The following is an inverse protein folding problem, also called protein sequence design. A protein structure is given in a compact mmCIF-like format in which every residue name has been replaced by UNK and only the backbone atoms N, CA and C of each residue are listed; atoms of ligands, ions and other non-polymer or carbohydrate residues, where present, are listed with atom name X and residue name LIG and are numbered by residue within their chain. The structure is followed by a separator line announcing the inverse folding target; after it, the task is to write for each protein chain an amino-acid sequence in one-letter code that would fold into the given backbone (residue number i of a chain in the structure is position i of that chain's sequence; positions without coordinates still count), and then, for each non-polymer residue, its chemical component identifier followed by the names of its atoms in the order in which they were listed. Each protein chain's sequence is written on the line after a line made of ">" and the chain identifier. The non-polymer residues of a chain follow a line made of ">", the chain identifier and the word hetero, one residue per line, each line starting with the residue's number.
data_IF_036355667248
#
_entry.id   IF_036355667248
#
_cell.length_a   1.000
_cell.length_b   1.000
_cell.length_c   1.000
_cell.angle_alpha   90.00
_cell.angle_beta   90.00
_cell.angle_gamma   90.00
#
_symmetry.space_group_name_H-M   'P 1'
#
loop_
_entity.id
_entity.type
_entity.pdbx_description
1 polymer ?
#
# COMPACT_ATOMS: atom_id res chain seq x y z
N UNK A 1 -33.33 13.18 -25.50
CA UNK A 1 -33.28 11.94 -24.99
C UNK A 1 -31.91 11.07 -24.91
N UNK A 2 -30.68 11.87 -24.57
CA UNK A 2 -29.37 11.37 -24.37
C UNK A 2 -28.87 11.61 -22.95
N UNK A 3 -29.65 11.70 -22.08
CA UNK A 3 -29.02 12.15 -20.80
C UNK A 3 -29.00 11.30 -19.55
N UNK A 4 -29.64 10.55 -19.86
CA UNK A 4 -30.12 8.86 -18.91
C UNK A 4 -28.94 8.02 -18.81
N UNK A 5 -28.30 7.58 -20.16
CA UNK A 5 -27.19 6.70 -19.97
C UNK A 5 -25.75 6.81 -19.28
N UNK A 6 -25.53 8.00 -18.95
CA UNK A 6 -24.40 8.23 -18.39
C UNK A 6 -23.96 8.13 -16.93
N UNK A 7 -24.89 8.46 -16.28
CA UNK A 7 -25.62 8.33 -14.52
C UNK A 7 -24.97 6.78 -13.94
N UNK A 8 -25.37 5.69 -15.20
CA UNK A 8 -25.38 4.10 -14.55
C UNK A 8 -24.48 3.76 -14.88
N UNK A 9 -23.79 4.54 -15.23
CA UNK A 9 -21.76 3.85 -15.36
C UNK A 9 -20.93 4.35 -14.39
N UNK A 10 -21.11 5.85 -14.08
CA UNK A 10 -20.80 6.70 -12.82
C UNK A 10 -20.96 5.82 -12.12
N UNK A 11 -22.18 5.75 -11.58
CA UNK A 11 -22.57 4.97 -9.93
C UNK A 11 -22.02 3.43 -10.31
N UNK A 12 -22.01 2.90 -11.38
CA UNK A 12 -21.49 1.50 -11.24
C UNK A 12 -19.37 1.33 -11.19
N UNK A 13 -19.23 2.48 -11.75
CA UNK A 13 -18.02 2.69 -11.35
C UNK A 13 -17.54 3.14 -9.94
N UNK A 14 -18.35 3.90 -8.91
CA UNK A 14 -18.00 4.27 -7.95
C UNK A 14 -18.34 3.07 -6.70
N UNK A 15 -19.11 2.17 -6.78
CA UNK A 15 -19.96 0.71 -6.71
C UNK A 15 -18.61 0.21 -6.31
N UNK A 16 -17.71 0.23 -7.85
CA UNK A 16 -16.74 -1.13 -7.82
C UNK A 16 -15.15 -0.65 -7.20
N UNK A 17 -14.93 0.87 -7.35
CA UNK A 17 -14.44 2.09 -6.59
C UNK A 17 -14.35 1.42 -4.89
N UNK A 18 -15.67 1.43 -4.16
CA UNK A 18 -15.86 1.25 -3.14
C UNK A 18 -15.55 -0.04 -2.64
N UNK A 19 -16.20 -0.45 -3.58
CA UNK A 19 -15.17 -2.57 -3.07
C UNK A 19 -14.40 -2.64 -2.89
N UNK A 20 -13.26 -2.04 -4.14
CA UNK A 20 -12.11 -2.27 -4.04
C UNK A 20 -11.07 -1.51 -3.18
N UNK A 21 -11.56 -0.58 -2.51
CA UNK A 21 -11.21 0.08 -1.15
C UNK A 21 -10.92 -0.83 0.06
N UNK A 22 -12.23 -1.28 0.03
CA UNK A 22 -12.62 -1.88 0.92
C UNK A 22 -12.17 -3.18 0.94
N UNK A 23 -11.80 -3.91 0.25
CA UNK A 23 -11.22 -5.03 -0.08
C UNK A 23 -9.51 -5.24 0.48
N UNK A 24 -9.21 -3.65 -0.13
CA UNK A 24 -7.36 -4.08 -0.08
C UNK A 24 -7.23 -3.63 1.33
N UNK A 25 -8.48 -2.49 2.40
CA UNK A 25 -8.38 -2.41 3.71
C UNK A 25 -8.38 -4.07 4.54
N UNK A 26 -9.23 -4.25 4.31
CA UNK A 26 -9.40 -5.66 4.79
C UNK A 26 -8.45 -6.37 4.48
N UNK A 27 -7.73 -6.33 3.52
CA UNK A 27 -6.65 -7.75 3.44
C UNK A 27 -5.16 -6.56 3.90
N UNK A 28 -5.02 -5.43 4.05
CA UNK A 28 -4.60 -4.82 4.96
C UNK A 28 -4.05 -4.88 5.95
N UNK A 29 -5.54 -5.03 7.02
CA UNK A 29 -5.56 -5.08 8.50
C UNK A 29 -5.48 -6.71 8.79
N UNK A 30 -5.40 -8.03 7.52
CA UNK A 30 -4.97 -9.14 7.82
C UNK A 30 -3.64 -9.30 7.84
N UNK A 31 -3.21 -8.45 7.29
CA UNK A 31 -1.64 -8.89 6.79
C UNK A 31 -1.08 -8.14 8.24
N UNK A 32 -1.31 -7.04 8.47
CA UNK A 32 -1.47 -6.23 9.80
C UNK A 32 -1.16 -7.41 11.40
N UNK A 33 -2.54 -8.00 11.07
CA UNK A 33 -2.43 -9.33 12.43
C UNK A 33 -1.66 -10.63 11.90
N UNK A 34 -1.68 -10.79 10.62
CA UNK A 34 -0.92 -11.98 10.19
C UNK A 34 0.55 -11.47 10.33
N UNK A 35 1.24 -10.26 10.36
CA UNK A 35 2.94 -10.05 10.03
C UNK A 35 2.74 -10.25 12.37
N UNK A 36 2.03 -9.59 12.90
CA UNK A 36 1.94 -9.42 14.27
C UNK A 36 2.36 -10.73 14.83
N UNK A 37 0.78 -11.76 14.82
CA UNK A 37 1.13 -13.08 15.13
C UNK A 37 2.05 -14.06 14.31
N UNK A 38 2.83 -13.58 13.21
CA UNK A 38 3.55 -14.93 12.49
C UNK A 38 5.41 -14.24 13.09
N UNK A 39 4.96 -13.13 13.45
CA UNK A 39 6.33 -12.26 14.05
C UNK A 39 7.31 -11.44 12.73
N UNK A 40 6.82 -11.99 11.51
CA UNK A 40 6.92 -11.46 10.29
C UNK A 40 7.06 -10.22 10.12
N UNK A 41 8.20 -9.88 10.06
CA UNK A 41 8.66 -8.08 9.74
C UNK A 41 8.08 -7.82 8.18
N UNK A 42 8.28 -8.60 7.19
CA UNK A 42 8.23 -8.70 5.69
C UNK A 42 6.70 -8.43 5.70
N UNK A 43 6.32 -9.13 5.95
CA UNK A 43 4.63 -9.26 6.14
C UNK A 43 3.82 -7.44 6.63
N UNK A 44 4.49 -7.41 7.94
CA UNK A 44 3.99 -5.70 8.36
C UNK A 44 4.50 -4.55 7.46
N UNK A 45 5.86 -5.06 6.87
CA UNK A 45 6.64 -4.30 6.34
C UNK A 45 5.66 -3.69 4.76
N UNK A 46 5.16 -5.28 4.23
CA UNK A 46 4.20 -5.03 2.62
C UNK A 46 2.78 -4.38 3.04
N UNK A 47 2.02 -4.45 4.54
CA UNK A 47 0.73 -3.87 5.01
C UNK A 47 0.79 -2.59 5.10
N UNK A 48 2.49 -2.03 6.04
CA UNK A 48 2.32 -0.57 6.24
C UNK A 48 2.39 0.30 5.19
N UNK A 49 3.18 -0.25 3.72
CA UNK A 49 3.39 0.38 2.77
C UNK A 49 1.41 0.35 2.01
N UNK A 50 0.72 -0.56 1.61
CA UNK A 50 -0.59 -0.62 1.34
C UNK A 50 -1.49 -0.02 2.25
N UNK A 51 -1.31 0.64 3.57
CA UNK A 51 -1.96 1.20 4.19
C UNK A 51 -1.43 2.62 3.83
N UNK A 52 -0.57 3.04 3.61
CA UNK A 52 -0.01 4.44 3.53
C UNK A 52 -0.02 4.62 1.77
N UNK A 53 -0.89 4.17 0.99
CA UNK A 53 -0.68 4.49 0.20
C UNK A 53 -2.50 4.65 0.07
N UNK A 54 -3.22 3.74 0.49
CA UNK A 54 -4.83 3.79 0.92
C UNK A 54 -4.64 5.35 1.41
N UNK A 55 -4.17 5.52 3.12
CA UNK A 55 -3.84 6.67 4.04
C UNK A 55 -3.88 8.07 2.69
N UNK A 56 -2.67 8.14 1.63
CA UNK A 56 -2.33 9.00 0.85
C UNK A 56 -3.60 9.58 0.16
N UNK A 57 -4.08 8.36 -0.71
CA UNK A 57 -5.34 8.89 -1.13
C UNK A 57 -6.58 9.24 -0.74
N UNK A 58 -7.13 9.17 0.91
CA UNK A 58 -8.07 9.68 1.53
C UNK A 58 -7.15 11.04 1.98
N UNK A 59 -5.77 11.14 2.46
CA UNK A 59 -5.16 12.42 2.17
C UNK A 59 -5.58 13.54 1.46
N UNK A 60 -5.29 13.16 0.07
CA UNK A 60 -5.53 13.73 -0.76
C UNK A 60 -6.80 14.13 -1.41
N UNK A 61 -7.81 13.45 -1.15
CA UNK A 61 -8.93 13.64 -1.37
C UNK A 61 -9.61 14.62 -0.64
N UNK A 62 -9.58 14.60 0.84
CA UNK A 62 -9.81 15.34 1.93
C UNK A 62 -9.17 16.84 1.57
N UNK A 63 -7.49 17.03 1.24
CA UNK A 63 -7.44 18.21 0.92
C UNK A 63 -7.75 19.10 -0.11
N UNK A 64 -7.94 17.78 -1.35
CA UNK A 64 -8.62 18.45 -2.52
C UNK A 64 -9.92 19.18 -2.29
N UNK A 65 -10.87 18.52 -1.32
CA UNK A 65 -12.06 19.00 -0.84
C UNK A 65 -11.70 20.42 -0.08
N UNK A 66 -10.75 20.81 0.93
CA UNK A 66 -10.38 22.07 1.52
C UNK A 66 -9.91 22.89 0.69
N UNK A 67 -9.29 22.60 -0.26
CA UNK A 67 -8.47 23.49 -1.35
C UNK A 67 -9.76 24.00 -2.12
N UNK A 68 -10.73 23.30 -2.63
CA UNK A 68 -11.71 24.39 -3.10
C UNK A 68 -12.50 25.10 -2.59
N UNK A 69 -12.18 25.44 -1.41
CA UNK A 69 -12.96 26.47 -0.56
C UNK A 69 -12.43 27.79 -1.03
N UNK A 70 -13.26 28.60 -1.13
CA UNK A 70 -12.80 29.85 -1.62
C UNK A 70 -12.12 30.44 -0.54
N UNK A 71 -11.48 31.71 0.00
CA UNK A 71 -10.89 32.59 0.66
C UNK A 71 -11.79 33.06 1.54
N UNK A 72 -11.32 33.23 2.88
CA UNK A 72 -12.17 34.06 4.07
C UNK A 72 -11.54 35.15 4.28
N UNK A 73 -11.66 35.76 5.41
CA UNK A 73 -11.37 37.01 6.42
C UNK A 73 -9.90 36.35 7.15
N UNK A 74 -9.68 34.97 7.08
CA UNK A 74 -8.63 34.32 8.31
C UNK A 74 -7.84 33.98 6.80
N UNK A 75 -8.05 33.57 5.79
CA UNK A 75 -7.28 32.58 4.50
C UNK A 75 -7.27 33.45 3.22
N UNK A 76 -7.47 34.54 3.17
CA UNK A 76 -6.75 35.54 2.11
C UNK A 76 -6.59 35.08 0.87
N UNK A 77 -5.62 34.27 0.84
CA UNK A 77 -4.94 33.47 -0.49
C UNK A 77 -5.92 32.04 -0.69
N UNK A 78 -6.85 31.87 -0.06
CA UNK A 78 -7.59 30.43 0.10
C UNK A 78 -6.57 29.37 0.91
N UNK A 79 -7.26 27.92 0.13
CA UNK A 79 -6.99 26.98 1.23
C UNK A 79 -6.06 26.06 0.02
N UNK A 80 -5.37 26.59 -1.24
CA UNK A 80 -4.28 25.76 -1.93
C UNK A 80 -3.55 25.10 -1.29
N UNK A 81 -2.69 25.45 -0.78
CA UNK A 81 -1.86 24.52 0.40
C UNK A 81 -2.12 23.73 0.84
N UNK A 82 -3.51 23.29 1.03
CA UNK A 82 -3.82 21.76 2.00
C UNK A 82 -3.23 20.90 1.03
N UNK A 83 -3.38 21.10 -0.25
CA UNK A 83 -2.26 19.50 -1.02
C UNK A 83 -1.10 19.24 -1.09
N UNK A 84 -0.80 20.68 -0.52
CA UNK A 84 1.33 20.67 -0.15
C UNK A 84 1.21 20.27 0.68
N UNK A 85 0.23 20.56 1.76
CA UNK A 85 0.80 19.78 2.90
C UNK A 85 -0.05 18.63 3.44
N UNK A 86 -0.95 18.01 2.61
CA UNK A 86 -1.33 17.03 2.23
C UNK A 86 -0.03 15.86 2.07
N UNK A 87 0.78 16.11 0.96
CA UNK A 87 1.67 15.35 0.00
C UNK A 87 2.72 15.40 1.15
N UNK A 88 3.24 16.77 2.08
CA UNK A 88 4.26 16.87 2.81
C UNK A 88 4.06 15.47 4.16
N UNK A 89 2.45 15.59 4.58
CA UNK A 89 2.39 14.84 5.63
C UNK A 89 2.42 13.02 5.68
N UNK A 90 2.32 12.66 4.24
CA UNK A 90 2.65 11.48 3.77
C UNK A 90 3.96 11.46 2.98
N UNK A 91 4.60 12.45 3.06
CA UNK A 91 5.97 12.03 2.70
C UNK A 91 6.78 11.11 4.10
N UNK A 92 6.79 12.33 4.95
CA UNK A 92 7.08 12.27 6.57
C UNK A 92 7.08 11.01 7.15
N UNK A 93 5.08 10.65 6.77
CA UNK A 93 4.77 9.68 7.46
C UNK A 93 5.76 8.27 6.47
N UNK A 94 5.68 7.86 5.64
CA UNK A 94 6.13 7.09 4.69
C UNK A 94 8.03 7.16 5.12
N UNK A 95 8.74 8.32 5.49
CA UNK A 95 9.81 8.21 5.71
C UNK A 95 10.01 7.54 7.46
N UNK A 96 9.20 8.41 8.24
CA UNK A 96 9.37 7.32 9.11
C UNK A 96 8.66 6.13 9.72
N UNK A 97 8.20 5.44 9.07
CA UNK A 97 7.57 4.01 8.62
C UNK A 97 8.84 3.24 8.45
N UNK A 98 9.55 3.93 6.85
CA UNK A 98 10.61 3.15 6.17
C UNK A 98 11.97 3.29 7.59
N UNK A 99 12.18 4.06 7.97
CA UNK A 99 13.35 4.25 9.09
C UNK A 99 13.25 3.37 10.39
N UNK A 100 12.04 3.44 10.81
CA UNK A 100 11.44 2.39 11.69
C UNK A 100 11.44 0.75 11.11
N UNK A 101 10.88 0.76 9.78
CA UNK A 101 11.54 -0.92 9.29
C UNK A 101 13.06 -0.74 9.50
N UNK A 102 13.83 -0.35 8.47
CA UNK A 102 15.50 -0.82 8.76
C UNK A 102 15.85 -0.66 9.90
N UNK A 103 15.28 0.43 11.17
CA UNK A 103 16.04 -0.22 12.79
C UNK A 103 15.35 -1.70 12.83
N UNK A 104 14.65 -1.74 13.13
CA UNK A 104 14.02 -3.38 13.46
C UNK A 104 14.34 -4.93 12.93
N UNK A 105 14.56 -4.15 11.64
CA UNK A 105 15.34 -5.30 10.53
C UNK A 105 16.74 -5.39 10.75
N UNK A 106 17.28 -4.40 11.25
CA UNK A 106 18.97 -4.08 11.90
C UNK A 106 19.36 -4.91 13.25
N UNK A 107 17.92 -4.49 14.45
CA UNK A 107 17.78 -5.41 15.47
C UNK A 107 17.58 -7.11 15.14
N UNK A 108 16.99 -7.25 14.08
CA UNK A 108 16.24 -8.62 14.04
C UNK A 108 17.45 -9.44 13.35
N UNK A 109 18.44 -8.70 12.71
CA UNK A 109 19.64 -9.48 12.07
C UNK A 109 20.89 -9.54 13.12
N UNK A 110 21.04 -9.28 13.98
CA UNK A 110 21.80 -9.33 15.04
C UNK A 110 20.82 -10.47 16.54
N UNK A 111 19.98 -9.98 16.45
CA UNK A 111 19.03 -10.84 17.49
C UNK A 111 17.53 -11.29 16.53
N UNK A 112 18.14 -12.95 15.82
CA UNK A 112 16.82 -13.31 15.47
C UNK A 112 15.60 -13.69 16.40
N UNK A 113 14.53 -13.74 15.69
CA UNK A 113 13.75 -14.01 15.98
C UNK A 113 12.77 -15.26 15.87
N UNK A 114 12.11 -15.70 15.84
CA UNK A 114 11.55 -17.04 15.43
C UNK A 114 10.29 -16.71 14.68
N UNK A 115 9.79 -16.93 13.50
CA UNK A 115 8.96 -16.44 12.75
C UNK A 115 7.82 -17.48 12.46
N UNK A 116 6.35 -18.20 11.98
CA UNK A 116 5.80 -18.69 12.21
C UNK A 116 5.44 -18.38 10.63
N UNK A 117 6.45 -19.24 9.50
CA UNK A 117 6.75 -19.40 7.56
C UNK A 117 5.08 -19.90 7.62
N UNK A 118 4.19 -20.82 8.48
CA UNK A 118 2.91 -20.76 7.27
C UNK A 118 2.13 -19.77 7.58
N UNK A 119 1.86 -18.80 8.56
CA UNK A 119 0.82 -18.35 8.61
C UNK A 119 1.50 -16.73 7.80
N UNK A 120 2.54 -16.51 7.42
CA UNK A 120 3.58 -15.75 6.19
C UNK A 120 2.65 -16.14 4.98
N UNK A 121 3.24 -17.33 4.79
CA UNK A 121 2.50 -18.01 3.37
C UNK A 121 1.79 -18.02 2.76
N UNK A 122 0.29 -18.02 4.05
CA UNK A 122 -1.23 -18.05 3.95
C UNK A 122 -1.60 -17.01 3.49
N UNK A 123 -1.12 -16.03 4.53
CA UNK A 123 -1.43 -14.57 4.42
C UNK A 123 -0.92 -13.50 3.30
N UNK A 124 0.52 -14.29 2.57
CA UNK A 124 1.19 -13.58 1.44
C UNK A 124 0.18 -13.67 0.30
N UNK A 125 0.19 -15.26 0.22
CA UNK A 125 -0.95 -15.78 -0.90
C UNK A 125 -2.02 -15.34 -1.13
N UNK A 126 -3.30 -15.05 -0.10
CA UNK A 126 -4.02 -14.15 -0.13
C UNK A 126 -4.19 -12.99 -0.60
N UNK A 127 -2.79 -12.23 0.20
CA UNK A 127 -2.54 -11.02 -0.41
C UNK A 127 -2.34 -11.02 -1.93
N UNK A 128 -1.08 -12.07 -2.32
CA UNK A 128 -0.56 -12.21 -3.92
C UNK A 128 -2.06 -12.41 -5.26
N UNK A 129 -2.87 -12.82 -4.66
CA UNK A 129 -4.43 -13.46 -5.01
C UNK A 129 -5.10 -11.82 -5.51
N UNK A 130 -5.29 -11.23 -4.35
CA UNK A 130 -6.00 -10.00 -4.51
C UNK A 130 -5.10 -9.17 -5.36
N UNK A 131 -4.01 -8.88 -5.56
CA UNK A 131 -3.20 -8.12 -5.98
C UNK A 131 -2.95 -8.50 -8.11
N UNK A 132 -3.10 -9.51 -7.98
CA UNK A 132 -3.02 -10.89 -9.52
C UNK A 132 -4.65 -10.06 -10.00
N UNK A 133 -5.73 -10.09 -9.14
CA UNK A 133 -7.12 -9.84 -9.67
C UNK A 133 -6.68 -8.39 -10.02
N UNK A 134 -6.86 -7.97 -8.87
CA UNK A 134 -6.90 -6.40 -9.76
C UNK A 134 -5.60 -5.79 -10.41
N UNK A 135 -4.62 -6.15 -10.58
CA UNK A 135 -4.16 -6.07 -11.86
C UNK A 135 -4.55 -6.60 -12.74
N UNK A 136 -5.15 -7.71 -13.30
CA UNK A 136 -6.10 -8.05 -14.16
C UNK A 136 -6.78 -7.36 -14.28
N UNK A 137 -7.77 -6.79 -13.51
CA UNK A 137 -8.85 -5.30 -13.49
C UNK A 137 -8.37 -4.65 -14.21
N UNK A 138 -7.57 -3.82 -13.15
CA UNK A 138 -7.12 -2.59 -14.48
C UNK A 138 -6.17 -2.85 -15.50
N UNK A 139 -5.55 -3.98 -15.98
CA UNK A 139 -4.97 -4.38 -17.19
C UNK A 139 -5.90 -3.96 -18.06
N UNK A 140 -6.90 -4.84 -18.47
CA UNK A 140 -7.74 -4.52 -19.94
C UNK A 140 -8.37 -2.59 -19.65
N UNK A 141 -8.25 -1.98 -18.71
CA UNK A 141 -8.70 -0.50 -18.86
C UNK A 141 -7.69 0.65 -19.21
N UNK A 142 -6.30 0.01 -18.83
CA UNK A 142 -4.77 0.88 -18.89
C UNK A 142 -4.36 0.91 -19.76
N UNK A 143 -4.85 0.59 -21.17
CA UNK A 143 -4.35 0.82 -22.85
C UNK A 143 -5.04 2.12 -23.20
N UNK A 144 -6.18 3.12 -22.23
CA UNK A 144 -6.68 4.41 -22.92
C UNK A 144 -6.37 5.04 -21.60
N UNK A 145 -5.71 4.98 -20.66
CA UNK A 145 -5.23 6.09 -19.61
C UNK A 145 -3.88 5.65 -19.22
N UNK A 146 -3.17 6.78 -18.56
CA UNK A 146 -1.81 7.13 -18.06
C UNK A 146 -2.03 6.93 -16.57
N UNK A 147 -3.01 7.35 -15.75
CA UNK A 147 -3.48 6.93 -14.39
C UNK A 147 -3.87 5.62 -14.47
N UNK A 148 -4.81 4.91 -14.98
CA UNK A 148 -4.92 3.45 -14.67
C UNK A 148 -4.06 2.48 -15.38
N UNK A 149 -2.40 3.26 -16.13
CA UNK A 149 -1.79 2.06 -16.60
C UNK A 149 -0.63 2.74 -15.17
N UNK A 150 -0.60 3.69 -14.60
CA UNK A 150 0.31 3.94 -13.41
C UNK A 150 -0.39 2.86 -11.80
N UNK A 151 -2.29 2.91 -11.99
CA UNK A 151 -2.33 1.46 -10.73
C UNK A 151 -2.06 0.74 -11.41
N UNK A 152 -2.63 0.30 -12.45
CA UNK A 152 -2.11 -1.17 -12.79
C UNK A 152 -0.43 -1.65 -12.54
N UNK A 153 0.75 -0.81 -13.06
CA UNK A 153 1.96 -0.91 -12.38
C UNK A 153 2.16 -1.06 -10.79
N UNK A 154 1.58 -0.51 -10.57
CA UNK A 154 1.37 -0.69 -8.62
C UNK A 154 0.97 -1.91 -8.42
N UNK A 155 0.36 -2.16 -8.95
CA UNK A 155 -0.82 -3.34 -8.01
C UNK A 155 0.54 -4.49 -9.03
N UNK A 156 0.52 -4.55 -9.77
CA UNK A 156 2.12 -5.69 -10.18
C UNK A 156 3.22 -5.13 -9.23
N UNK A 157 3.66 -4.58 -8.36
CA UNK A 157 5.04 -4.33 -7.62
C UNK A 157 3.99 -4.66 -5.98
N UNK A 158 3.51 -4.38 -5.88
CA UNK A 158 2.50 -5.31 -4.89
C UNK A 158 2.33 -6.48 -4.58
N UNK A 159 2.12 -7.23 -5.76
CA UNK A 159 1.92 -8.58 -6.33
C UNK A 159 3.54 -9.37 -6.32
N UNK A 160 4.67 -8.48 -6.55
CA UNK A 160 6.09 -8.64 -6.61
C UNK A 160 6.68 -8.77 -5.43
N UNK A 161 5.92 -7.90 -4.28
CA UNK A 161 6.28 -7.52 -3.20
C UNK A 161 5.76 -9.35 -2.49
N UNK A 162 4.50 -9.40 -2.48
CA UNK A 162 4.04 -10.56 -1.92
C UNK A 162 4.20 -11.94 -2.36
N UNK A 163 4.72 -11.74 -3.34
CA UNK A 163 5.54 -13.13 -3.79
C UNK A 163 7.40 -12.94 -3.34
N UNK A 164 7.25 -12.13 -2.78
CA UNK A 164 8.91 -12.29 -2.36
C UNK A 164 8.45 -12.66 -0.52
N UNK A 165 7.07 -12.10 0.06
CA UNK A 165 6.97 -12.49 1.66
C UNK A 165 6.80 -14.19 1.57
N UNK A 166 6.31 -14.82 0.38
CA UNK A 166 5.87 -15.81 -0.20
C UNK A 166 7.14 -16.89 -0.47
N UNK A 167 8.22 -16.52 -0.30
CA UNK A 167 9.68 -16.69 -1.10
C UNK A 167 9.96 -16.98 0.50
N UNK A 168 10.32 -15.86 1.13
CA UNK A 168 10.57 -15.73 2.66
C UNK A 168 10.06 -16.77 3.34
N UNK A 169 8.70 -16.60 3.83
CA UNK A 169 7.99 -17.69 4.72
C UNK A 169 8.14 -19.06 4.39
N UNK A 170 7.81 -19.34 3.03
CA UNK A 170 8.52 -20.75 2.45
C UNK A 170 10.39 -21.08 2.80
N UNK A 171 11.24 -20.41 3.20
CA UNK A 171 12.14 -20.34 2.93
C UNK A 171 12.19 -20.74 4.43
N UNK A 172 11.83 -19.66 5.51
CA UNK A 172 11.76 -20.27 6.66
C UNK A 172 10.81 -21.20 7.47
N UNK A 173 9.94 -21.92 6.89
CA UNK A 173 9.06 -23.15 6.98
C UNK A 173 9.70 -24.44 6.76
N UNK A 174 11.13 -24.50 5.64
CA UNK A 174 11.45 -25.70 5.16
C UNK A 174 13.17 -25.30 5.91
N UNK A 175 13.97 -24.18 6.24
CA UNK A 175 14.71 -24.39 6.56
C UNK A 175 15.32 -23.48 7.89
N UNK A 176 14.37 -23.19 8.62
CA UNK A 176 14.44 -22.32 9.35
C UNK A 176 15.19 -20.56 9.39
N UNK A 177 15.07 -20.11 8.02
CA UNK A 177 16.05 -19.33 7.37
C UNK A 177 15.27 -18.34 7.94
N UNK A 178 15.20 -17.54 9.28
CA UNK A 178 14.74 -16.31 9.26
C UNK A 178 15.49 -14.86 9.21
N UNK A 179 16.80 -15.11 8.77
CA UNK A 179 17.02 -13.77 8.05
C UNK A 179 16.80 -13.92 6.76
N UNK A 180 15.80 -14.40 6.05
CA UNK A 180 15.26 -13.99 5.09
C UNK A 180 14.18 -13.12 5.02
N UNK A 181 13.51 -12.96 5.87
CA UNK A 181 12.40 -12.25 6.39
C UNK A 181 13.26 -10.60 6.45
N UNK A 182 14.13 -10.86 7.26
CA UNK A 182 14.96 -9.42 7.29
C UNK A 182 15.68 -8.53 6.32
N UNK A 183 15.87 -9.34 5.77
CA UNK A 183 16.48 -9.12 3.82
C UNK A 183 15.75 -8.62 3.13
N UNK A 184 14.34 -9.41 3.41
CA UNK A 184 13.26 -8.80 2.61
C UNK A 184 12.09 -7.28 3.06
N UNK A 185 11.84 -7.73 4.43
CA UNK A 185 12.28 -6.27 5.05
C UNK A 185 13.02 -4.89 4.60
N UNK A 186 14.42 -5.26 4.77
CA UNK A 186 15.22 -3.99 4.17
C UNK A 186 14.85 -3.73 2.81
N UNK A 187 14.67 -4.29 1.93
CA UNK A 187 14.23 -4.38 0.64
C UNK A 187 13.07 -3.32 0.43
N UNK A 188 12.04 -4.06 1.03
CA UNK A 188 10.56 -3.18 1.19
C UNK A 188 10.76 -2.00 1.74
N UNK A 189 11.76 -1.95 2.80
CA UNK A 189 11.86 -0.56 3.15
C UNK A 189 12.73 0.92 2.33
N UNK A 190 13.71 0.05 2.10
CA UNK A 190 14.46 0.45 0.97
C UNK A 190 13.66 1.03 -0.45
N UNK A 191 13.09 0.32 -0.61
CA UNK A 191 11.77 0.70 -1.76
C UNK A 191 10.60 1.54 -1.79
N UNK A 192 10.24 1.58 -0.61
CA UNK A 192 9.18 2.31 0.05
C UNK A 192 10.24 3.97 0.44
N UNK A 193 11.77 3.85 1.07
CA UNK A 193 12.24 5.36 1.53
C UNK A 193 12.43 5.84 -0.22
N UNK A 194 12.78 4.81 -1.35
CA UNK A 194 13.26 5.61 -2.42
C UNK A 194 12.26 6.91 -3.31
N UNK A 195 10.84 5.32 -3.26
CA UNK A 195 9.55 5.94 -4.04
C UNK A 195 9.36 7.23 -3.10
N UNK A 196 9.42 7.38 -1.90
CA UNK A 196 8.96 8.49 -0.92
C UNK A 196 9.80 9.99 -1.41
N UNK A 197 11.32 9.51 -1.82
CA UNK A 197 12.31 10.61 -1.75
C UNK A 197 12.21 10.62 -3.74
N UNK A 198 11.54 9.76 -4.48
CA UNK A 198 11.40 10.10 -6.06
C UNK A 198 9.95 10.87 -6.20
N UNK A 199 8.95 11.17 -5.54
CA UNK A 199 8.00 12.13 -5.34
C UNK A 199 7.83 13.25 -4.69
#
# INVERSE_FOLDING_TARGET
>A
MAHEHNHNTEAIGDKRLIAAIGVNTVLTLAQVVGGILSGSLSLIADALHNLSDAASLVIALIARKIGRKPPDAFKTFGYRRSETIAALINLVTLIIVGLYLIYEAIGRFFAPQPIEGWTVVVVAGIALIVDVVTALLTYTMSKNSMNIKAAFLHNVSDALASVGVIIAGTLILLYDWYWTDTVLTLMIAGYVLWQGFST
#
